data_IF_191700336607
#
_entry.id   IF_191700336607
#
_cell.length_a   1.000
_cell.length_b   1.000
_cell.length_c   1.000
_cell.angle_alpha   90.00
_cell.angle_beta   90.00
_cell.angle_gamma   90.00
#
_symmetry.space_group_name_H-M   'P 1'
#
loop_
_entity.id
_entity.type
_entity.pdbx_description
1 polymer ?
#
# COMPACT_ATOMS: atom_id res chain seq x y z
N UNK A 1 -7.81 6.77 14.31
CA UNK A 1 -8.38 6.57 12.94
C UNK A 1 -8.14 4.64 13.20
N UNK A 2 -9.36 3.61 13.25
CA UNK A 2 -9.21 2.71 13.82
C UNK A 2 -9.21 1.89 12.02
N UNK A 3 -8.44 1.19 11.47
CA UNK A 3 -8.66 0.30 10.48
C UNK A 3 -9.44 -1.06 10.53
N UNK A 4 -10.11 -1.40 10.15
CA UNK A 4 -10.59 -2.89 10.94
C UNK A 4 -10.08 -3.96 9.26
N UNK A 5 -10.34 -3.66 8.57
CA UNK A 5 -9.53 -4.62 7.45
C UNK A 5 -8.63 -4.22 6.18
N UNK A 6 -7.72 -4.98 5.96
CA UNK A 6 -7.16 -4.70 4.75
C UNK A 6 -6.58 -5.52 3.78
N UNK A 7 -6.86 -5.28 2.59
CA UNK A 7 -6.30 -6.45 1.70
C UNK A 7 -5.67 -5.73 0.44
N UNK A 8 -4.48 -6.65 -0.23
CA UNK A 8 -3.61 -6.60 -1.08
C UNK A 8 -4.84 -6.47 -1.94
N UNK A 9 -5.24 -5.19 -2.90
CA UNK A 9 -5.68 -5.87 -4.57
C UNK A 9 -5.54 -6.15 -5.50
N UNK A 10 -4.32 -5.43 -5.79
CA UNK A 10 -3.53 -6.19 -6.68
C UNK A 10 -2.20 -5.06 -7.66
N UNK A 11 -1.35 -5.29 -8.41
CA UNK A 11 -0.24 -4.58 -8.67
C UNK A 11 -1.01 -4.32 -10.69
N UNK A 12 0.01 -3.20 -10.32
CA UNK A 12 -0.19 -2.49 -11.70
C UNK A 12 -0.07 -1.91 -12.31
N UNK A 13 0.63 -2.32 -13.81
CA UNK A 13 1.25 -2.15 -14.64
C UNK A 13 0.98 -1.19 -16.03
N UNK A 14 1.23 -0.42 -16.08
CA UNK A 14 0.42 0.80 -17.12
C UNK A 14 -1.22 1.26 -16.16
N UNK A 15 -1.81 2.16 -17.00
CA UNK A 15 -3.50 2.13 -16.89
C UNK A 15 -4.73 1.28 -16.88
N UNK A 16 -5.16 1.57 -15.47
CA UNK A 16 -5.81 0.33 -15.16
C UNK A 16 -7.13 1.22 -14.40
N UNK A 17 -8.56 0.73 -14.92
CA UNK A 17 -9.93 1.14 -14.48
C UNK A 17 -10.07 1.89 -12.95
N UNK A 18 -9.39 0.88 -11.74
CA UNK A 18 -9.09 1.19 -10.42
C UNK A 18 -8.23 2.40 -10.30
N UNK A 19 -7.97 3.16 -11.52
CA UNK A 19 -6.94 4.62 -10.98
C UNK A 19 -8.30 5.59 -11.01
N UNK A 20 -9.65 5.00 -11.86
CA UNK A 20 -10.97 5.93 -12.32
C UNK A 20 -11.93 5.86 -11.83
N UNK A 21 -11.90 4.98 -10.43
CA UNK A 21 -13.36 4.07 -9.99
C UNK A 21 -13.72 5.44 -8.94
N UNK A 22 -13.37 6.79 -8.83
CA UNK A 22 -13.80 7.72 -8.39
C UNK A 22 -13.56 7.68 -6.57
N UNK A 23 -12.49 6.08 -6.27
CA UNK A 23 -12.59 6.06 -4.96
C UNK A 23 -11.14 6.73 -4.21
N UNK A 24 -11.72 7.69 -3.57
CA UNK A 24 -10.27 8.61 -2.81
C UNK A 24 -8.50 7.56 -2.59
N UNK A 25 -7.38 7.89 -3.45
CA UNK A 25 -6.48 6.97 -3.67
C UNK A 25 -5.15 8.15 -2.75
N UNK A 26 -4.58 7.55 -1.95
CA UNK A 26 -3.29 7.98 -1.23
C UNK A 26 -2.48 7.44 -1.90
N UNK A 27 -1.03 7.79 -2.52
CA UNK A 27 0.11 7.35 -2.84
C UNK A 27 1.13 7.33 -1.61
N UNK A 28 1.71 6.56 -1.81
CA UNK A 28 2.74 6.37 -0.56
C UNK A 28 4.17 6.53 -1.80
N UNK A 29 5.15 7.63 -1.87
CA UNK A 29 6.54 7.90 -2.80
C UNK A 29 7.79 7.94 -1.59
N UNK A 30 8.62 7.31 -2.25
CA UNK A 30 9.99 7.79 -1.65
C UNK A 30 10.94 6.52 -2.11
N UNK A 31 12.44 6.97 -2.14
CA UNK A 31 13.67 6.32 -2.56
C UNK A 31 13.48 4.72 -2.02
N UNK A 32 14.12 4.08 -3.04
CA UNK A 32 14.34 2.24 -2.19
C UNK A 32 14.65 2.21 -1.14
N UNK A 33 13.93 1.67 0.13
CA UNK A 33 14.23 0.90 1.13
C UNK A 33 13.88 1.87 2.24
N UNK A 34 13.86 3.06 2.09
CA UNK A 34 13.18 4.41 2.76
C UNK A 34 12.06 4.39 3.89
N UNK A 35 11.81 2.90 3.71
CA UNK A 35 10.14 2.44 4.88
C UNK A 35 8.79 2.48 4.36
N UNK A 36 9.18 2.96 2.87
CA UNK A 36 7.54 3.04 3.03
C UNK A 36 6.35 1.72 3.26
N UNK A 37 6.73 0.38 3.08
CA UNK A 37 6.15 -0.70 3.57
C UNK A 37 5.85 -0.74 4.91
N UNK A 38 6.79 -0.63 5.24
CA UNK A 38 7.00 -0.36 7.29
C UNK A 38 6.01 0.72 7.89
N UNK A 39 6.10 1.36 7.17
CA UNK A 39 4.85 2.94 7.07
C UNK A 39 3.50 2.14 7.11
N UNK A 40 3.38 1.92 5.63
CA UNK A 40 1.77 1.28 5.56
C UNK A 40 1.08 -0.04 6.57
N UNK A 41 2.45 -0.66 6.70
CA UNK A 41 1.97 -1.64 7.92
C UNK A 41 1.58 -0.81 9.44
N UNK A 42 2.32 -0.36 9.60
CA UNK A 42 2.38 0.47 10.63
C UNK A 42 0.67 1.48 11.05
N UNK A 43 0.39 1.78 9.44
CA UNK A 43 -0.26 2.72 9.64
C UNK A 43 -2.07 1.43 9.12
N UNK A 44 -2.02 0.50 8.67
CA UNK A 44 -3.02 -0.33 8.79
C UNK A 44 -3.44 -1.54 9.78
N UNK A 45 -2.29 -1.93 10.82
CA UNK A 45 -2.04 -2.50 11.46
C UNK A 45 -1.96 -3.74 11.46
N UNK A 46 -1.42 -4.29 9.89
CA UNK A 46 -1.10 -5.35 9.58
C UNK A 46 0.00 -5.57 8.58
N UNK A 47 -0.05 -6.57 8.39
CA UNK A 47 1.38 -7.22 6.93
C UNK A 47 0.76 -7.18 5.88
N UNK A 48 0.40 -6.16 5.33
CA UNK A 48 -0.23 -6.06 4.03
C UNK A 48 0.61 -5.64 2.39
N UNK A 49 1.60 -4.93 3.09
CA UNK A 49 2.74 -4.66 2.46
C UNK A 49 4.08 -5.25 2.51
N UNK A 50 4.59 -6.16 1.58
CA UNK A 50 6.29 -6.38 2.09
C UNK A 50 7.37 -5.59 1.73
N UNK A 51 8.37 -5.62 3.27
CA UNK A 51 9.11 -5.64 3.15
C UNK A 51 10.41 -6.10 3.18
N UNK A 52 11.53 -5.78 2.55
CA UNK A 52 13.22 -6.27 2.06
C UNK A 52 13.61 -7.56 3.17
N UNK A 53 12.68 -6.92 4.44
CA UNK A 53 13.62 -8.10 5.50
C UNK A 53 12.64 -9.55 5.74
N UNK A 54 11.44 -9.19 5.19
CA UNK A 54 10.53 -10.59 4.72
C UNK A 54 11.05 -11.47 3.86
N UNK A 55 12.66 -11.39 3.86
CA UNK A 55 13.23 -12.39 2.47
C UNK A 55 13.89 -13.31 3.09
#
# INVERSE_FOLDING_TARGET
MLITTTKFMKGIVGDDEILADGIPQIAFIGRSNVGKSSLINVITNSKASRTSSDK
#
